data_IF_287124961919
#
_entry.id   IF_287124961919
#
_cell.length_a   1.000
_cell.length_b   1.000
_cell.length_c   1.000
_cell.angle_alpha   90.00
_cell.angle_beta   90.00
_cell.angle_gamma   90.00
#
_symmetry.space_group_name_H-M   'P 1'
#
loop_
_entity.id
_entity.type
_entity.pdbx_description
1 polymer ?
#
# COMPACT_ATOMS: atom_id res chain seq x y z
N UNK A 1 30.19 -0.07 -21.50
CA UNK A 1 29.38 1.24 -21.11
C UNK A 1 28.46 0.63 -19.98
N UNK A 2 28.20 0.58 -19.31
CA UNK A 2 27.24 0.10 -18.24
C UNK A 2 25.97 0.71 -18.84
N UNK A 3 24.78 -0.67 -18.94
CA UNK A 3 23.71 -0.26 -19.21
C UNK A 3 22.46 0.63 -18.19
N UNK A 4 21.88 1.43 -18.60
CA UNK A 4 20.97 2.15 -17.74
C UNK A 4 19.74 1.39 -17.68
N UNK A 5 19.11 1.93 -16.75
CA UNK A 5 17.72 1.82 -15.98
C UNK A 5 17.10 2.71 -15.94
N UNK A 6 15.92 3.09 -16.07
CA UNK A 6 14.84 3.87 -15.47
C UNK A 6 13.82 3.29 -14.99
N UNK A 7 12.89 2.88 -13.39
CA UNK A 7 11.73 2.64 -13.44
C UNK A 7 10.75 3.56 -13.00
N UNK A 8 9.53 3.67 -13.72
CA UNK A 8 8.11 4.27 -12.93
C UNK A 8 7.35 3.44 -12.34
N UNK A 9 7.29 4.11 -11.01
CA UNK A 9 6.64 3.10 -10.09
C UNK A 9 5.07 3.90 -10.59
N UNK A 10 4.12 3.34 -10.07
CA UNK A 10 2.52 3.53 -9.99
C UNK A 10 1.99 2.86 -9.03
N UNK A 11 0.50 3.63 -8.26
CA UNK A 11 -0.08 3.41 -7.49
C UNK A 11 0.41 3.39 -6.36
N UNK A 12 0.45 2.29 -5.10
CA UNK A 12 0.44 2.27 -4.15
C UNK A 12 1.92 2.30 -3.25
N UNK A 13 2.03 2.56 -1.88
CA UNK A 13 3.24 2.36 -1.51
C UNK A 13 3.82 0.85 -1.33
N UNK A 14 2.95 -0.38 -1.45
CA UNK A 14 3.51 -1.96 -1.60
C UNK A 14 4.26 -1.96 -3.09
N UNK A 15 3.59 -1.29 -4.25
CA UNK A 15 4.45 -1.24 -5.83
C UNK A 15 5.83 -0.32 -5.54
N UNK A 16 5.90 0.82 -4.42
CA UNK A 16 7.40 1.34 -4.00
C UNK A 16 8.46 0.39 -3.68
N UNK A 17 7.59 -0.25 -2.86
CA UNK A 17 8.83 -1.22 -2.35
C UNK A 17 9.44 -2.21 -3.49
N UNK A 18 8.21 -2.58 -4.62
CA UNK A 18 8.70 -3.72 -5.16
C UNK A 18 9.23 -3.30 -6.25
N UNK A 19 9.62 -1.84 -6.68
CA UNK A 19 10.01 -1.00 -7.53
C UNK A 19 12.05 -0.93 -6.89
N UNK A 20 11.70 -0.64 -5.24
CA UNK A 20 12.77 -0.31 -4.44
C UNK A 20 14.07 -2.08 -4.51
N UNK A 21 13.24 -2.96 -4.74
CA UNK A 21 13.72 -4.05 -4.55
C UNK A 21 14.61 -4.84 -6.22
N UNK A 22 13.43 -3.87 -7.05
CA UNK A 22 13.92 -4.13 -8.55
C UNK A 22 15.03 -3.70 -9.05
N UNK A 23 15.40 -2.19 -8.37
CA UNK A 23 16.62 -1.40 -8.60
C UNK A 23 17.71 -1.90 -7.67
N UNK A 24 17.50 -2.59 -6.83
CA UNK A 24 18.75 -3.62 -5.77
C UNK A 24 18.67 -4.39 -6.88
N UNK A 25 17.94 -5.21 -7.36
CA UNK A 25 18.32 -6.48 -8.68
C UNK A 25 19.02 -5.93 -9.65
N UNK A 26 19.00 -4.34 -10.15
CA UNK A 26 19.55 -4.65 -11.35
C UNK A 26 21.10 -3.17 -11.28
N UNK A 27 20.89 -3.09 -10.20
CA UNK A 27 22.36 -2.59 -9.33
C UNK A 27 23.34 -3.65 -9.62
N UNK A 28 22.77 -5.02 -8.59
CA UNK A 28 23.89 -6.01 -8.78
C UNK A 28 24.02 -6.20 -10.03
N UNK A 29 23.24 -6.29 -10.92
CA UNK A 29 23.19 -6.71 -12.41
C UNK A 29 24.26 -5.58 -13.24
N UNK A 30 24.97 -4.96 -12.58
CA UNK A 30 25.77 -3.69 -13.28
C UNK A 30 24.60 -2.78 -13.93
N UNK A 31 23.75 -2.74 -14.29
CA UNK A 31 23.07 -1.73 -14.23
C UNK A 31 23.21 -0.36 -13.47
N UNK A 32 22.94 0.90 -14.11
CA UNK A 32 23.19 2.32 -13.54
C UNK A 32 21.94 3.39 -13.57
N UNK A 33 21.76 3.86 -12.74
CA UNK A 33 20.05 4.89 -12.80
C UNK A 33 20.57 5.60 -14.15
N UNK A 34 19.69 5.94 -14.93
CA UNK A 34 19.42 6.93 -16.03
C UNK A 34 19.06 7.92 -15.42
N UNK A 35 19.17 9.65 -15.85
CA UNK A 35 18.58 10.88 -15.23
C UNK A 35 17.28 10.84 -15.70
N UNK A 36 16.74 10.22 -17.25
CA UNK A 36 15.90 10.36 -17.78
C UNK A 36 15.67 8.97 -18.21
N UNK A 37 14.09 8.66 -18.56
CA UNK A 37 13.89 7.97 -19.21
C UNK A 37 13.85 7.26 -20.90
N UNK A 38 14.20 8.47 -21.44
CA UNK A 38 14.49 8.21 -22.57
C UNK A 38 16.32 8.27 -22.96
N UNK A 39 16.85 8.24 -21.50
CA UNK A 39 18.17 7.61 -21.86
C UNK A 39 18.29 6.59 -21.51
N UNK A 40 17.42 5.82 -21.07
CA UNK A 40 17.60 4.44 -20.25
C UNK A 40 17.68 3.36 -21.46
N UNK A 41 18.15 2.56 -21.28
CA UNK A 41 18.71 0.69 -21.80
C UNK A 41 17.53 -0.23 -21.90
N UNK A 42 17.28 0.52 -20.32
CA UNK A 42 15.79 -0.91 -20.15
C UNK A 42 14.84 0.07 -19.30
N UNK A 43 13.28 0.14 -19.57
CA UNK A 43 12.77 0.80 -19.16
C UNK A 43 11.56 0.51 -18.25
N UNK A 44 11.69 0.10 -17.48
CA UNK A 44 10.63 -0.83 -16.19
C UNK A 44 9.36 0.13 -15.73
N UNK A 45 8.29 -0.44 -16.48
CA UNK A 45 7.06 0.32 -15.67
C UNK A 45 5.88 -0.60 -14.85
N UNK A 46 6.26 -0.32 -13.37
CA UNK A 46 5.47 -0.99 -12.54
C UNK A 46 4.62 -0.57 -12.10
N UNK A 47 3.32 -1.28 -12.37
CA UNK A 47 2.29 -0.91 -12.80
C UNK A 47 1.32 -0.96 -11.54
N UNK A 48 -0.44 -0.23 -11.66
CA UNK A 48 -1.53 -0.50 -10.64
C UNK A 48 -2.43 -1.15 -11.41
N UNK A 49 -3.34 -1.65 -11.18
CA UNK A 49 -4.71 -2.26 -11.19
C UNK A 49 -5.56 -2.74 -10.57
N UNK A 50 -5.29 -1.29 -9.55
CA UNK A 50 -6.45 -1.81 -8.06
C UNK A 50 -7.93 -1.27 -8.61
N UNK A 51 -7.89 -0.25 -9.28
CA UNK A 51 -9.44 0.12 -9.47
C UNK A 51 -9.17 0.73 -11.14
N UNK A 52 -10.36 1.16 -12.17
CA UNK A 52 -10.19 1.43 -13.12
C UNK A 52 -9.24 2.71 -13.81
N UNK A 53 -9.60 3.76 -12.70
CA UNK A 53 -8.41 4.65 -13.15
C UNK A 53 -6.66 4.35 -13.13
N UNK A 54 -6.34 3.74 -11.93
CA UNK A 54 -5.33 3.34 -11.85
C UNK A 54 -4.86 2.49 -13.17
N UNK A 55 -5.85 1.55 -13.36
CA UNK A 55 -5.26 0.67 -14.65
C UNK A 55 -5.51 1.90 -16.23
N UNK A 56 -6.11 2.70 -16.40
CA UNK A 56 -5.92 3.78 -17.00
C UNK A 56 -4.39 4.73 -17.07
N UNK A 57 -4.02 4.90 -16.09
CA UNK A 57 -3.01 5.71 -15.56
C UNK A 57 -1.65 4.85 -16.56
N UNK A 58 -2.12 3.42 -15.63
CA UNK A 58 -1.04 2.66 -15.82
C UNK A 58 -0.57 2.81 -17.59
N UNK A 59 -1.39 2.61 -18.24
CA UNK A 59 -1.36 2.31 -19.48
C UNK A 59 -1.16 3.33 -20.77
N UNK A 60 -1.28 4.84 -20.28
CA UNK A 60 -0.71 5.85 -20.38
C UNK A 60 0.45 6.22 -20.74
N UNK A 61 1.05 5.76 -18.96
CA UNK A 61 2.28 6.26 -19.24
C UNK A 61 3.17 4.66 -19.49
N UNK A 62 2.60 3.65 -20.01
CA UNK A 62 3.67 2.62 -20.76
C UNK A 62 3.60 2.94 -22.03
N UNK A 63 2.37 3.81 -22.47
CA UNK A 63 2.22 4.22 -24.05
C UNK A 63 3.48 4.94 -24.15
N UNK A 64 3.53 6.14 -23.09
CA UNK A 64 4.03 7.64 -23.30
C UNK A 64 5.84 7.10 -23.15
N UNK A 65 6.23 6.32 -22.42
CA UNK A 65 7.57 6.15 -22.31
C UNK A 65 8.15 4.61 -23.46
N UNK A 66 6.91 3.75 -23.68
CA UNK A 66 7.31 3.25 -25.42
C UNK A 66 7.64 4.42 -26.50
N UNK A 67 6.95 5.10 -26.51
CA UNK A 67 6.94 6.11 -27.15
C UNK A 67 8.33 6.98 -27.44
N UNK A 68 8.45 7.33 -26.01
CA UNK A 68 9.68 8.40 -25.62
C UNK A 68 11.00 7.38 -25.81
N UNK A 69 11.13 6.11 -25.75
CA UNK A 69 12.20 5.52 -25.60
C UNK A 69 13.38 5.55 -26.68
N UNK A 70 14.83 5.56 -26.07
CA UNK A 70 15.52 5.31 -27.56
C UNK A 70 15.79 4.60 -28.40
N UNK A 71 16.02 4.16 -29.19
CA UNK A 71 15.90 3.59 -30.38
C UNK A 71 16.68 2.30 -29.41
N UNK A 72 16.29 1.16 -29.46
CA UNK A 72 17.01 -0.35 -29.11
C UNK A 72 16.68 0.09 -27.74
N UNK A 73 15.81 0.60 -26.62
CA UNK A 73 15.99 0.18 -25.18
C UNK A 73 14.78 -0.32 -25.57
N UNK A 74 14.86 -1.24 -24.09
CA UNK A 74 13.66 -2.02 -24.00
C UNK A 74 12.40 -1.85 -22.88
N UNK A 75 11.29 -1.85 -23.33
CA UNK A 75 10.54 -1.20 -22.14
C UNK A 75 9.24 -2.94 -21.80
N UNK A 76 9.97 -2.51 -20.16
CA UNK A 76 9.38 -4.29 -19.37
C UNK A 76 8.25 -3.36 -18.79
N UNK A 77 7.03 -4.36 -18.93
CA UNK A 77 5.96 -3.89 -18.37
C UNK A 77 5.41 -4.86 -16.44
N UNK A 78 5.59 -4.95 -15.67
CA UNK A 78 5.47 -5.68 -14.40
C UNK A 78 4.31 -4.45 -13.54
N UNK A 79 4.21 -5.42 -12.14
CA UNK A 79 2.86 -4.87 -11.40
C UNK A 79 1.67 -5.85 -10.97
N UNK A 80 0.72 -5.17 -10.39
CA UNK A 80 -0.69 -5.56 -10.67
C UNK A 80 -1.12 -5.58 -11.82
N UNK A 81 -1.01 -4.52 -13.03
CA UNK A 81 -1.52 -4.63 -14.03
C UNK A 81 -1.22 -5.88 -14.98
N UNK A 82 0.55 -6.09 -15.13
CA UNK A 82 0.78 -7.23 -15.72
C UNK A 82 0.77 -8.31 -15.04
N UNK A 83 0.62 -9.05 -14.05
CA UNK A 83 -0.04 -9.76 -13.38
C UNK A 83 -1.55 -10.07 -13.33
N UNK A 84 -2.17 -9.06 -13.98
CA UNK A 84 -3.67 -9.59 -14.07
C UNK A 84 -4.41 -9.77 -14.91
N UNK A 85 -3.45 -8.94 -16.09
CA UNK A 85 -4.10 -8.95 -17.34
C UNK A 85 -2.58 -8.92 -18.74
N UNK A 86 -1.42 -9.69 -17.64
CA UNK A 86 -0.83 -9.76 -18.87
C UNK A 86 -0.58 -10.43 -20.47
N UNK A 87 -1.27 -11.49 -20.35
CA UNK A 87 -1.49 -12.10 -21.77
C UNK A 87 -2.53 -11.23 -22.71
N UNK A 88 -3.66 -9.94 -22.54
CA UNK A 88 -4.30 -9.13 -22.72
C UNK A 88 -3.17 -8.12 -23.26
N UNK A 89 -2.09 -7.53 -21.79
CA UNK A 89 -1.37 -6.50 -22.27
C UNK A 89 -0.47 -7.17 -23.60
N UNK A 90 0.48 -8.66 -23.74
CA UNK A 90 1.34 -8.71 -24.23
C UNK A 90 0.51 -8.54 -25.80
N UNK A 91 -0.71 -8.79 -26.05
CA UNK A 91 -1.29 -9.25 -27.33
C UNK A 91 -1.57 -7.63 -27.71
N UNK A 92 -1.90 -6.98 -27.10
CA UNK A 92 -2.29 -5.12 -27.73
C UNK A 92 -1.02 -4.38 -27.37
N UNK A 93 -0.14 -4.74 -26.86
CA UNK A 93 1.46 -4.15 -26.94
C UNK A 93 2.43 -4.84 -27.26
N UNK A 94 2.28 -5.19 -28.25
CA UNK A 94 3.81 -6.41 -29.10
C UNK A 94 4.79 -5.81 -28.50
N UNK A 95 5.22 -4.48 -28.54
CA UNK A 95 6.39 -4.08 -28.65
C UNK A 95 7.11 -3.93 -27.02
N UNK A 96 6.54 -4.50 -25.96
CA UNK A 96 6.67 -4.17 -24.80
C UNK A 96 7.19 -5.74 -24.10
N UNK A 97 7.51 -5.92 -23.05
CA UNK A 97 8.01 -7.30 -22.39
C UNK A 97 7.22 -7.55 -21.29
N UNK A 98 5.95 -8.15 -21.36
CA UNK A 98 5.44 -8.21 -20.11
C UNK A 98 5.94 -9.33 -19.16
N UNK A 99 5.98 -8.83 -17.75
CA UNK A 99 6.84 -9.77 -16.74
C UNK A 99 5.75 -9.29 -15.51
N UNK A 100 4.89 -11.19 -15.06
CA UNK A 100 4.87 -10.72 -13.51
C UNK A 100 5.52 -10.88 -12.46
N UNK A 101 4.99 -10.75 -11.37
CA UNK A 101 5.90 -10.41 -9.88
C UNK A 101 7.03 -11.98 -9.77
N UNK A 102 7.02 -12.72 -10.41
CA UNK A 102 7.48 -13.85 -10.19
C UNK A 102 8.80 -14.21 -11.28
N UNK A 103 8.85 -13.37 -11.84
CA UNK A 103 9.80 -13.18 -13.35
C UNK A 103 10.80 -12.25 -13.21
N UNK A 104 12.00 -12.40 -13.35
CA UNK A 104 13.18 -11.00 -13.67
C UNK A 104 12.91 -10.34 -14.60
N UNK A 105 12.44 -8.99 -14.05
CA UNK A 105 12.68 -7.52 -15.16
C UNK A 105 14.16 -7.49 -15.98
N UNK A 106 15.34 -7.99 -15.77
CA UNK A 106 16.61 -8.04 -15.92
C UNK A 106 16.59 -9.17 -17.66
N UNK A 107 17.15 -8.71 -18.82
CA UNK A 107 17.10 -9.56 -19.89
C UNK A 107 18.28 -10.41 -19.17
N UNK A 108 18.25 -11.86 -19.20
CA UNK A 108 18.91 -12.98 -19.19
C UNK A 108 19.47 -13.07 -20.31
N UNK A 109 21.17 -12.39 -20.32
CA UNK A 109 22.12 -12.46 -21.36
C UNK A 109 22.75 -14.30 -21.06
N UNK A 110 22.42 -14.95 -20.50
CA UNK A 110 23.20 -16.28 -20.34
C UNK A 110 21.82 -17.23 -20.38
N UNK A 111 22.08 -17.40 -21.91
CA UNK A 111 21.63 -19.36 -21.76
C UNK A 111 22.04 -20.29 -21.54
N UNK A 112 21.82 -20.42 -20.49
CA UNK A 112 21.53 -21.39 -19.30
C UNK A 112 20.88 -22.38 -20.12
N UNK A 113 21.34 -23.55 -20.98
CA UNK A 113 20.49 -24.20 -21.17
C UNK A 113 20.35 -25.58 -20.48
N UNK A 114 18.77 -25.25 -19.56
CA UNK A 114 18.03 -26.11 -19.10
C UNK A 114 16.92 -26.87 -19.42
N UNK A 115 17.78 -27.69 -20.41
CA UNK A 115 16.93 -29.11 -21.19
C UNK A 115 15.43 -29.40 -20.01
N UNK A 116 14.23 -29.12 -20.16
CA UNK A 116 12.99 -29.06 -19.45
C UNK A 116 12.38 -30.62 -20.56
N UNK A 117 13.50 -31.45 -20.31
CA UNK A 117 12.55 -33.41 -20.60
C UNK A 117 12.60 -33.88 -19.51
N UNK A 118 11.51 -33.12 -18.69
CA UNK A 118 11.04 -33.95 -16.86
C UNK A 118 9.84 -34.38 -17.59
N UNK A 119 9.71 -35.79 -18.55
CA UNK A 119 8.60 -36.47 -18.64
C UNK A 119 8.10 -36.58 -17.12
N UNK A 120 7.00 -35.83 -16.63
CA UNK A 120 5.68 -36.21 -15.57
C UNK A 120 5.45 -37.88 -15.97
N UNK A 121 5.99 -39.07 -15.02
CA UNK A 121 5.25 -39.89 -14.84
C UNK A 121 3.90 -40.01 -13.65
N UNK A 122 2.80 -39.75 -14.65
CA UNK A 122 1.03 -39.93 -13.83
C UNK A 122 0.94 -40.89 -13.19
N UNK A 123 1.70 -41.49 -11.96
CA UNK A 123 0.57 -42.74 -11.34
C UNK A 123 1.04 -42.03 -9.77
N UNK A 124 -0.53 -41.70 -8.98
CA UNK A 124 -0.69 -41.64 -7.47
C UNK A 124 -0.37 -40.37 -6.86
N UNK A 125 -1.41 -39.26 -7.00
CA UNK A 125 -2.08 -38.09 -6.56
C UNK A 125 -1.68 -38.67 -5.12
N UNK A 126 -1.51 -38.12 -3.94
CA UNK A 126 -1.30 -38.31 -2.30
C UNK A 126 -2.17 -37.29 -2.16
N UNK A 127 -3.66 -38.08 -1.86
CA UNK A 127 -4.19 -37.20 -0.79
C UNK A 127 -3.88 -36.94 0.38
N UNK A 128 -3.80 -35.80 0.81
CA UNK A 128 -3.48 -35.36 2.10
C UNK A 128 -4.36 -34.82 3.03
N UNK A 129 -4.92 -35.47 3.73
CA UNK A 129 -5.95 -34.99 4.75
C UNK A 129 -5.66 -34.54 5.77
N UNK A 130 -5.76 -32.83 5.69
CA UNK A 130 -5.80 -31.85 6.57
C UNK A 130 -4.37 -31.15 6.83
N UNK A 131 -3.42 -30.73 5.50
CA UNK A 131 -2.52 -30.02 5.57
C UNK A 131 -2.61 -28.79 4.37
N UNK A 132 -2.78 -27.26 5.13
CA UNK A 132 -2.29 -26.80 4.18
C UNK A 132 -1.49 -26.83 2.55
N UNK A 133 -1.60 -26.62 1.71
CA UNK A 133 -0.35 -27.12 0.78
C UNK A 133 0.50 -25.69 1.13
N UNK A 134 1.95 -26.24 1.31
CA UNK A 134 2.69 -25.56 1.47
C UNK A 134 2.99 -24.52 0.46
N UNK A 135 2.81 -23.50 0.60
CA UNK A 135 3.10 -21.94 -0.47
C UNK A 135 4.48 -22.17 -0.80
N UNK A 136 4.44 -22.53 -2.48
CA UNK A 136 5.82 -22.53 -3.02
C UNK A 136 6.66 -21.42 -3.39
N UNK A 137 7.19 -21.38 -2.11
CA UNK A 137 8.31 -19.69 -2.92
C UNK A 137 8.37 -19.43 -4.08
N UNK A 138 8.47 -18.72 -4.73
CA UNK A 138 9.12 -18.57 -6.47
C UNK A 138 10.26 -18.88 -6.89
N UNK A 139 10.90 -18.90 -7.40
CA UNK A 139 12.56 -19.05 -7.84
C UNK A 139 12.77 -17.34 -8.09
N UNK A 140 11.65 -16.24 -8.18
CA UNK A 140 12.20 -14.89 -7.99
C UNK A 140 11.30 -14.60 -7.18
N UNK A 141 11.47 -14.33 -5.68
CA UNK A 141 10.86 -14.14 -4.42
C UNK A 141 11.02 -12.31 -4.59
N UNK A 142 10.29 -11.69 -4.83
CA UNK A 142 10.32 -9.97 -4.94
C UNK A 142 10.24 -9.34 -3.60
N UNK A 143 9.34 -10.57 -2.76
CA UNK A 143 9.00 -9.98 -1.67
C UNK A 143 10.33 -9.88 0.05
N UNK A 144 11.67 -10.63 -0.79
CA UNK A 144 12.87 -10.79 0.23
C UNK A 144 13.55 -10.72 -0.45
N UNK A 145 13.97 -9.85 -2.00
CA UNK A 145 15.15 -9.38 -2.42
C UNK A 145 15.96 -8.11 -1.40
N UNK A 146 17.00 -8.12 -1.94
CA UNK A 146 17.76 -6.92 -0.86
C UNK A 146 17.27 -5.73 -1.75
N UNK A 147 17.26 -4.40 -1.19
CA UNK A 147 17.13 -3.19 -2.13
C UNK A 147 17.98 -2.10 -1.44
N UNK A 148 18.16 -1.31 -2.23
CA UNK A 148 19.02 0.31 -1.57
C UNK A 148 18.79 0.69 -0.53
N UNK A 149 19.68 1.65 0.30
CA UNK A 149 19.11 2.91 1.45
C UNK A 149 18.06 3.57 0.72
N UNK A 150 17.21 3.98 1.35
CA UNK A 150 16.61 5.05 1.09
C UNK A 150 17.19 6.17 1.04
N UNK A 151 17.08 7.38 -0.24
CA UNK A 151 17.33 8.57 0.21
C UNK A 151 16.72 9.32 0.37
N UNK A 152 15.54 9.05 1.28
CA UNK A 152 14.73 10.07 2.46
C UNK A 152 14.74 9.39 3.75
N UNK A 153 14.41 10.00 4.82
CA UNK A 153 15.05 9.54 6.21
C UNK A 153 13.71 8.72 6.64
N UNK A 154 12.86 8.44 5.51
CA UNK A 154 11.85 7.07 6.17
C UNK A 154 11.48 6.07 4.72
N UNK A 155 10.90 5.22 4.81
CA UNK A 155 11.25 4.09 3.90
C UNK A 155 9.97 2.94 4.09
N UNK A 156 9.04 2.96 3.29
CA UNK A 156 8.26 1.73 3.28
C UNK A 156 8.71 0.33 3.42
N UNK A 157 8.04 -0.85 4.78
CA UNK A 157 8.92 -1.92 4.33
C UNK A 157 7.55 -2.77 4.23
N UNK A 158 7.79 -3.47 3.27
CA UNK A 158 6.47 -4.62 3.25
C UNK A 158 6.53 -5.70 3.69
N UNK A 159 5.94 -6.22 4.95
CA UNK A 159 5.71 -7.21 5.77
C UNK A 159 5.09 -8.33 5.33
N UNK A 160 4.37 -8.34 4.29
CA UNK A 160 3.51 -9.43 3.91
C UNK A 160 3.02 -9.10 2.33
N UNK A 161 3.25 -10.53 1.32
CA UNK A 161 2.66 -10.25 -0.02
C UNK A 161 1.19 -11.13 0.13
N UNK A 162 0.05 -10.77 -0.68
CA UNK A 162 -1.08 -11.45 -0.93
C UNK A 162 -2.12 -11.35 0.39
N UNK A 163 -3.15 -11.57 0.41
CA UNK A 163 -4.55 -11.49 1.05
C UNK A 163 -5.34 -12.67 0.89
N UNK A 164 -5.59 -13.00 2.31
CA UNK A 164 -7.14 -13.99 2.19
C UNK A 164 -8.25 -13.55 2.71
N UNK A 165 -8.38 -12.28 2.81
CA UNK A 165 -9.80 -11.61 2.97
C UNK A 165 -10.53 -12.09 1.63
N UNK A 166 -12.00 -11.79 1.84
CA UNK A 166 -12.87 -12.30 0.84
C UNK A 166 -13.83 -10.80 0.65
N UNK A 167 -13.21 -9.26 0.76
CA UNK A 167 -13.65 -8.82 0.47
C UNK A 167 -14.62 -8.50 -0.83
N UNK A 168 -16.22 -7.87 -1.05
CA UNK A 168 -16.75 -7.96 -1.96
C UNK A 168 -16.55 -7.40 -3.21
N UNK A 169 -16.10 -6.23 -3.07
CA UNK A 169 -15.29 -5.35 -3.73
C UNK A 169 -13.42 -5.43 -4.85
N UNK A 170 -12.89 -6.10 -4.03
CA UNK A 170 -12.13 -6.43 -4.00
C UNK A 170 -11.26 -7.81 -4.98
N UNK A 171 -10.33 -7.34 -5.91
CA UNK A 171 -10.07 -8.35 -6.79
C UNK A 171 -8.30 -9.05 -5.99
N UNK A 172 -7.75 -7.88 -5.26
CA UNK A 172 -6.08 -8.83 -4.75
C UNK A 172 -6.29 -9.82 -4.89
N UNK A 173 -7.29 -10.74 -4.19
CA UNK A 173 -6.55 -12.04 -3.85
C UNK A 173 -6.12 -13.05 -5.01
N UNK A 174 -6.85 -12.86 -6.23
CA UNK A 174 -6.95 -13.48 -7.51
C UNK A 174 -5.74 -12.95 -8.37
N UNK A 175 -5.02 -12.18 -7.92
CA UNK A 175 -3.46 -11.49 -8.64
C UNK A 175 -2.81 -11.56 -7.65
N UNK A 176 -2.63 -11.39 -6.60
CA UNK A 176 -1.45 -11.06 -5.51
C UNK A 176 -1.21 -12.89 -4.60
N UNK A 177 -2.64 -13.10 -4.87
CA UNK A 177 -2.28 -14.69 -3.88
C UNK A 177 -2.83 -14.84 -2.65
N UNK A 178 -2.42 -15.87 -1.71
CA UNK A 178 -2.55 -15.88 -0.43
C UNK A 178 -1.44 -15.48 0.19
N UNK A 179 -2.23 -14.85 1.54
CA UNK A 179 -0.77 -14.07 2.26
C UNK A 179 0.22 -14.89 2.66
N UNK A 180 1.47 -14.55 2.39
CA UNK A 180 2.78 -14.76 2.50
C UNK A 180 3.80 -13.78 3.66
N UNK A 181 3.92 -14.33 4.62
CA UNK A 181 4.33 -13.38 5.58
C UNK A 181 6.00 -13.01 5.84
N UNK A 182 6.86 -11.98 5.68
CA UNK A 182 8.24 -12.45 5.84
C UNK A 182 8.62 -12.96 7.02
N UNK A 183 9.56 -13.31 7.63
CA UNK A 183 10.03 -13.32 8.91
C UNK A 183 10.61 -12.04 9.79
N UNK A 184 10.21 -12.15 10.90
CA UNK A 184 10.46 -10.76 11.71
C UNK A 184 12.16 -10.44 11.76
N UNK A 185 12.90 -11.25 11.54
CA UNK A 185 14.26 -11.02 11.40
C UNK A 185 15.07 -10.51 10.31
N UNK A 186 14.16 -10.92 8.96
CA UNK A 186 14.55 -10.81 7.88
C UNK A 186 13.66 -9.26 7.41
N UNK A 187 12.52 -8.73 8.47
CA UNK A 187 12.57 -7.81 8.03
C UNK A 187 12.97 -6.40 9.09
N UNK A 188 13.42 -6.92 10.44
CA UNK A 188 14.43 -6.09 11.00
C UNK A 188 15.65 -6.21 10.39
N UNK A 189 16.55 -7.07 9.80
CA UNK A 189 17.41 -6.72 9.18
C UNK A 189 16.90 -5.61 7.86
N UNK A 190 16.61 -6.00 7.24
CA UNK A 190 15.92 -5.06 6.34
C UNK A 190 15.78 -3.58 6.68
N UNK A 191 14.89 -3.08 7.77
CA UNK A 191 15.14 -1.94 8.09
C UNK A 191 16.50 -1.11 8.71
N UNK A 192 17.27 -2.08 9.49
CA UNK A 192 18.41 -1.91 9.80
C UNK A 192 19.33 -1.25 8.77
N UNK A 193 19.58 -1.72 7.61
CA UNK A 193 20.25 -1.91 6.46
C UNK A 193 19.32 -0.74 5.69
N UNK A 194 18.52 -0.01 5.91
CA UNK A 194 17.90 1.12 5.42
C UNK A 194 18.34 2.04 5.71
N UNK A 195 18.43 2.40 7.49
CA UNK A 195 19.28 3.39 8.39
C UNK A 195 18.34 4.59 8.03
N UNK A 196 17.47 4.72 8.24
CA UNK A 196 16.39 5.96 8.50
C UNK A 196 15.76 5.93 9.63
N UNK A 197 15.28 7.23 9.53
CA UNK A 197 14.52 7.84 10.64
C UNK A 197 12.54 6.92 11.56
N UNK A 198 11.96 6.77 10.13
CA UNK A 198 11.01 6.58 10.10
C UNK A 198 10.16 5.27 9.25
N UNK A 199 9.94 4.14 9.79
CA UNK A 199 9.74 2.66 9.15
C UNK A 199 8.21 3.35 8.90
N UNK A 200 7.69 2.51 7.61
CA UNK A 200 6.14 2.64 7.40
C UNK A 200 5.89 1.18 7.11
N UNK A 201 5.21 0.41 8.16
CA UNK A 201 5.39 -1.05 7.70
C UNK A 201 3.70 -1.15 6.69
N UNK A 202 3.94 -2.24 5.64
CA UNK A 202 2.78 -2.06 4.76
C UNK A 202 2.48 -3.63 4.01
N UNK A 203 1.51 -3.88 3.81
CA UNK A 203 1.10 -5.24 3.26
C UNK A 203 -0.17 -4.85 2.49
N UNK A 204 -1.25 -6.14 1.92
CA UNK A 204 -2.47 -5.85 1.70
C UNK A 204 -3.01 -6.10 2.59
N UNK A 205 -2.60 -6.78 4.06
CA UNK A 205 -3.51 -7.43 4.83
C UNK A 205 -2.48 -7.51 6.32
N UNK A 206 -2.18 -6.24 6.76
CA UNK A 206 -1.42 -5.77 7.45
C UNK A 206 -1.56 -6.04 8.79
N UNK A 207 -2.89 -6.72 9.65
CA UNK A 207 -3.09 -7.06 10.67
C UNK A 207 -3.54 -8.77 11.02
N UNK A 208 -2.75 -9.21 9.35
CA UNK A 208 -3.12 -10.86 9.01
C UNK A 208 -1.52 -11.23 9.22
N UNK A 209 -0.82 -10.33 9.45
CA UNK A 209 0.58 -10.94 9.54
C UNK A 209 0.84 -12.20 10.58
N UNK A 210 1.73 -12.43 10.20
CA UNK A 210 1.94 -14.19 10.64
C UNK A 210 0.99 -15.45 10.63
N UNK A 211 -0.41 -15.24 10.29
CA UNK A 211 -1.15 -16.13 10.45
C UNK A 211 -1.17 -17.85 9.87
N UNK A 212 -0.17 -17.10 8.54
CA UNK A 212 -0.25 -18.14 7.30
C UNK A 212 1.14 -18.87 8.02
N UNK A 213 2.04 -18.29 9.09
CA UNK A 213 3.14 -19.22 10.07
C UNK A 213 2.69 -19.66 11.16
N UNK A 214 1.19 -19.60 11.33
CA UNK A 214 0.66 -20.33 12.89
C UNK A 214 0.98 -19.52 14.12
N UNK A 215 1.31 -18.58 13.86
CA UNK A 215 1.85 -17.27 14.56
C UNK A 215 0.51 -16.65 15.52
N UNK A 216 -1.11 -16.77 14.37
CA UNK A 216 -1.90 -15.77 15.08
C UNK A 216 -1.97 -14.68 15.26
N UNK A 217 -3.00 -13.69 16.38
CA UNK A 217 -2.90 -12.37 16.38
C UNK A 217 -1.41 -11.88 16.98
N UNK A 218 -0.94 -12.99 17.20
CA UNK A 218 0.00 -11.88 18.19
C UNK A 218 1.40 -11.89 17.55
N UNK A 219 1.79 -11.76 16.07
CA UNK A 219 2.96 -11.91 15.56
C UNK A 219 2.95 -10.51 15.23
N UNK A 220 2.11 -9.63 15.28
CA UNK A 220 2.51 -8.43 14.20
C UNK A 220 2.68 -7.69 15.85
N UNK A 221 2.53 -7.49 17.00
CA UNK A 221 2.83 -6.37 18.14
C UNK A 221 4.31 -7.28 18.21
N UNK A 222 4.79 -8.61 18.17
CA UNK A 222 6.62 -9.01 18.61
C UNK A 222 7.24 -7.85 17.22
N UNK A 223 6.60 -8.20 16.28
CA UNK A 223 7.43 -7.51 14.80
C UNK A 223 7.11 -6.19 14.99
N UNK A 224 5.99 -5.46 15.61
CA UNK A 224 6.25 -3.52 15.84
C UNK A 224 7.20 -3.48 16.69
N UNK A 225 7.24 -4.09 18.01
CA UNK A 225 8.20 -4.06 19.12
C UNK A 225 9.65 -3.88 18.75
N UNK A 226 10.19 -5.22 17.87
CA UNK A 226 11.48 -5.65 17.54
C UNK A 226 11.73 -3.82 16.28
N UNK A 227 11.03 -3.97 15.29
CA UNK A 227 11.46 -2.46 14.33
C UNK A 227 11.45 -1.29 15.44
N UNK A 228 10.79 -1.08 15.86
CA UNK A 228 10.38 -0.10 17.01
C UNK A 228 12.13 0.09 18.19
N UNK A 229 12.46 -1.01 18.44
CA UNK A 229 13.74 -1.20 18.80
C UNK A 229 14.86 -0.93 17.81
N UNK A 230 14.71 -0.87 16.50
CA UNK A 230 15.74 -0.16 15.43
C UNK A 230 15.89 1.19 15.35
N UNK A 231 14.32 1.82 14.97
CA UNK A 231 14.06 2.80 14.87
C UNK A 231 13.67 4.01 15.61
N UNK A 232 13.61 5.33 15.53
CA UNK A 232 12.88 6.17 16.11
C UNK A 232 11.19 6.57 16.21
N UNK A 233 10.95 6.26 14.76
CA UNK A 233 9.37 6.03 14.60
C UNK A 233 9.20 4.49 13.98
N UNK A 234 7.98 3.89 14.31
CA UNK A 234 7.48 2.68 12.97
C UNK A 234 6.06 3.78 13.07
N UNK A 235 5.48 3.48 11.62
CA UNK A 235 3.77 4.07 11.81
C UNK A 235 3.31 2.39 11.06
N UNK A 236 1.96 1.96 10.68
CA UNK A 236 1.21 1.02 10.44
C UNK A 236 0.10 1.61 9.81
N UNK A 237 0.10 1.01 8.39
CA UNK A 237 -1.12 1.66 7.55
C UNK A 237 -1.43 0.15 7.06
N UNK A 238 -2.86 0.50 6.53
CA UNK A 238 -3.99 -0.58 6.13
C UNK A 238 -4.57 -1.25 7.31
N UNK A 239 -5.21 -1.09 8.30
CA UNK A 239 -5.14 -1.89 9.52
C UNK A 239 -6.47 -1.97 9.06
N UNK A 240 -6.70 -3.52 9.60
CA UNK A 240 -8.54 -3.95 9.47
C UNK A 240 -9.07 -3.90 10.81
N UNK A 241 -10.24 -3.08 10.87
CA UNK A 241 -10.96 -2.64 12.49
C UNK A 241 -10.80 -3.76 12.96
N UNK A 242 -11.51 -5.10 12.81
CA UNK A 242 -11.44 -6.12 13.71
C UNK A 242 -10.55 -6.76 14.20
N UNK A 243 -8.85 -6.49 13.94
CA UNK A 243 -7.86 -6.42 14.56
C UNK A 243 -7.50 -5.84 15.37
N UNK A 244 -7.93 -4.82 15.83
CA UNK A 244 -7.14 -3.78 16.34
C UNK A 244 -7.58 -3.93 18.21
N UNK A 245 -6.56 -5.22 18.42
CA UNK A 245 -6.64 -5.45 19.83
C UNK A 245 -6.02 -4.39 20.77
N UNK A 246 -6.85 -4.20 22.00
CA UNK A 246 -6.10 -2.95 23.04
C UNK A 246 -4.65 -3.24 23.01
N UNK A 247 -3.72 -4.83 22.78
CA UNK A 247 -2.27 -4.72 23.17
C UNK A 247 -1.76 -4.08 21.74
N UNK A 248 -2.68 -4.52 20.74
CA UNK A 248 -1.16 -3.37 19.37
C UNK A 248 -1.56 -2.25 19.45
N UNK A 249 -3.19 -1.63 20.34
CA UNK A 249 -3.02 -0.05 19.96
C UNK A 249 -2.08 0.48 20.82
N UNK A 250 -1.80 0.40 22.51
CA UNK A 250 -0.83 0.14 23.16
C UNK A 250 0.51 0.18 22.79
N UNK A 251 0.54 -0.77 21.76
CA UNK A 251 2.21 -0.79 21.38
C UNK A 251 2.65 -0.05 20.28
N UNK A 252 0.91 0.47 19.55
CA UNK A 252 1.41 1.83 18.54
C UNK A 252 1.34 3.01 19.39
N UNK A 253 1.08 3.17 20.20
CA UNK A 253 1.15 4.40 20.85
C UNK A 253 2.53 4.75 21.33
N UNK A 254 3.17 3.55 21.75
CA UNK A 254 4.37 3.73 22.37
C UNK A 254 5.77 3.75 21.14
N UNK A 255 5.17 3.35 19.77
CA UNK A 255 6.21 3.69 18.43
C UNK A 255 6.55 5.11 18.39
N UNK A 256 6.34 5.93 19.21
CA UNK A 256 6.46 7.45 18.82
C UNK A 256 5.43 8.23 17.37
N UNK A 257 4.88 7.06 16.96
CA UNK A 257 3.63 7.53 16.04
C UNK A 257 2.47 6.75 16.14
N UNK A 258 1.67 7.56 16.85
CA UNK A 258 0.00 7.08 17.38
C UNK A 258 -0.74 7.84 16.58
N UNK A 259 -0.78 6.95 15.34
CA UNK A 259 -1.47 7.58 14.11
C UNK A 259 -2.17 6.03 13.62
N UNK A 260 -3.39 5.83 13.20
CA UNK A 260 -4.22 4.97 13.27
C UNK A 260 -5.08 5.18 11.86
N UNK A 261 -4.52 4.38 10.43
CA UNK A 261 -4.93 4.36 9.25
C UNK A 261 -6.02 2.63 9.42
N UNK A 262 -7.27 3.03 9.64
CA UNK A 262 -8.29 2.14 9.90
C UNK A 262 -8.71 1.99 8.45
N UNK A 263 -8.64 0.61 7.87
CA UNK A 263 -9.95 0.11 6.41
C UNK A 263 -11.28 0.46 6.87
N UNK A 264 -11.94 1.17 7.33
CA UNK A 264 -12.80 1.12 7.17
C UNK A 264 -14.13 0.54 5.77
N UNK A 265 -14.21 1.62 4.93
CA UNK A 265 -14.42 1.58 3.84
C UNK A 265 -16.20 1.84 3.91
N UNK A 266 -16.95 1.50 5.03
CA UNK A 266 -18.21 2.41 4.91
C UNK A 266 -18.86 1.96 6.39
N UNK A 267 -20.00 2.64 7.14
CA UNK A 267 -20.60 2.43 8.07
C UNK A 267 -21.53 1.97 8.49
N UNK A 268 -22.39 1.81 7.47
CA UNK A 268 -23.87 0.96 7.62
C UNK A 268 -23.70 -0.68 7.56
N UNK A 269 -24.29 -1.20 8.87
CA UNK A 269 -23.77 -2.04 9.33
C UNK A 269 -24.69 -3.38 7.95
N UNK A 270 -25.53 -2.75 7.37
CA UNK A 270 -26.14 -3.63 6.34
C UNK A 270 -25.36 -3.11 5.17
N UNK A 271 -24.77 -2.49 4.96
CA UNK A 271 -23.93 -2.31 3.87
C UNK A 271 -22.58 -2.51 3.92
N UNK A 272 -21.65 -2.87 4.79
CA UNK A 272 -20.85 -3.51 5.22
C UNK A 272 -20.52 -5.16 5.42
N UNK A 273 -22.33 -5.85 5.28
CA UNK A 273 -22.70 -7.11 5.49
C UNK A 273 -22.52 -7.37 3.69
N UNK A 274 -22.82 -6.99 2.86
CA UNK A 274 -22.99 -6.43 1.50
C UNK A 274 -21.51 -6.55 0.97
N UNK A 275 -20.57 -6.05 1.47
CA UNK A 275 -19.32 -5.41 1.47
C UNK A 275 -18.13 -6.81 2.01
N UNK A 276 -18.58 -7.49 2.81
CA UNK A 276 -18.09 -8.48 3.15
C UNK A 276 -17.92 -8.18 3.71
N UNK A 277 -17.78 -7.37 4.91
CA UNK A 277 -16.75 -6.68 6.43
C UNK A 277 -17.29 -6.22 7.00
N UNK A 278 -16.21 -6.40 8.32
CA UNK A 278 -16.44 -6.24 9.60
C UNK A 278 -16.99 -4.92 9.97
N UNK A 279 -17.83 -4.86 10.99
CA UNK A 279 -18.52 -3.22 11.86
C UNK A 279 -19.78 -2.72 11.47
N UNK A 280 -19.87 -1.80 12.16
CA UNK A 280 -20.58 -0.65 12.19
C UNK A 280 -20.43 1.35 12.71
N UNK A 281 -20.57 2.03 12.30
CA UNK A 281 -20.42 3.04 12.73
C UNK A 281 -20.37 3.14 14.21
N UNK A 282 -20.72 2.88 14.67
CA UNK A 282 -21.04 3.12 16.42
C UNK A 282 -20.11 2.26 17.27
N UNK A 283 -19.51 1.17 16.53
CA UNK A 283 -18.55 0.54 16.57
C UNK A 283 -17.05 0.84 16.77
N UNK A 284 -17.35 1.22 15.62
CA UNK A 284 -16.07 2.34 15.11
C UNK A 284 -15.78 3.67 16.01
N UNK A 285 -16.73 4.21 16.54
CA UNK A 285 -16.65 5.52 16.89
C UNK A 285 -16.13 5.16 18.33
N UNK A 286 -16.93 4.12 19.38
CA UNK A 286 -16.24 3.36 20.36
C UNK A 286 -15.12 3.41 20.39
N UNK A 287 -14.61 2.67 19.05
CA UNK A 287 -13.00 2.67 19.32
C UNK A 287 -12.10 3.40 18.88
N UNK A 288 -12.58 4.84 18.61
CA UNK A 288 -11.89 5.89 18.18
C UNK A 288 -11.43 6.46 19.39
N UNK A 289 -12.83 6.78 20.63
CA UNK A 289 -13.12 7.52 21.07
C UNK A 289 -11.88 6.52 21.80
N UNK A 290 -11.76 5.34 22.14
CA UNK A 290 -11.24 4.68 23.23
C UNK A 290 -10.08 4.83 23.34
N UNK A 291 -9.70 5.06 21.79
CA UNK A 291 -7.73 5.69 21.72
C UNK A 291 -7.70 6.90 22.22
N UNK A 292 -8.54 7.53 21.70
CA UNK A 292 -8.45 8.97 22.02
C UNK A 292 -8.49 9.59 23.77
N UNK A 293 -9.34 8.46 24.34
CA UNK A 293 -9.19 8.40 25.86
C UNK A 293 -7.82 8.08 26.20
N UNK A 294 -7.28 7.13 25.36
CA UNK A 294 -5.71 6.54 25.91
C UNK A 294 -4.57 7.73 24.99
N UNK A 295 -4.47 8.36 23.92
CA UNK A 295 -3.44 8.57 23.46
C UNK A 295 -4.45 10.07 23.10
N UNK A 296 -4.90 11.19 23.79
CA UNK A 296 -5.55 12.49 22.80
C UNK A 296 -4.85 13.09 21.87
N UNK A 297 -3.53 12.94 21.52
CA UNK A 297 -2.63 13.34 19.89
C UNK A 297 -2.57 12.28 18.92
N UNK A 298 -3.72 11.38 18.96
CA UNK A 298 -3.81 10.15 18.43
C UNK A 298 -4.24 10.70 17.00
N UNK A 299 -3.83 10.53 15.70
CA UNK A 299 -4.21 11.06 14.65
C UNK A 299 -4.84 9.81 13.40
N UNK A 300 -5.93 9.99 13.20
CA UNK A 300 -6.35 8.94 12.57
C UNK A 300 -6.77 9.18 10.99
N UNK A 301 -6.78 7.97 10.17
CA UNK A 301 -7.02 8.03 9.13
C UNK A 301 -7.86 7.41 8.84
N UNK A 302 -8.79 6.85 7.26
CA UNK A 302 -10.12 6.07 6.87
C UNK A 302 -10.26 6.52 5.22
N UNK A 303 -10.59 5.21 4.87
CA UNK A 303 -10.94 5.63 3.72
C UNK A 303 -12.16 4.75 3.54
N UNK A 304 -12.95 5.55 2.62
CA UNK A 304 -14.29 5.07 1.95
C UNK A 304 -14.81 5.39 1.03
N UNK A 305 -15.64 3.54 0.27
CA UNK A 305 -16.19 3.21 -1.01
C UNK A 305 -17.55 3.96 -0.93
N UNK A 306 -17.69 4.57 -1.79
CA UNK A 306 -18.94 5.67 -2.37
C UNK A 306 -19.35 4.98 -3.75
N UNK A 307 -20.91 5.11 -3.42
CA UNK A 307 -21.49 4.09 -4.51
C UNK A 307 -21.19 2.83 -4.96
N UNK A 308 -21.08 2.17 -3.78
CA UNK A 308 -21.12 0.61 -4.24
C UNK A 308 -22.32 -0.23 -4.42
N UNK A 309 -22.35 -1.16 -5.11
CA UNK A 309 -23.94 -1.46 -5.50
C UNK A 309 -24.86 -2.20 -4.31
N UNK A 310 -25.69 -1.47 -4.29
CA UNK A 310 -27.23 -0.94 -3.37
C UNK A 310 -27.00 -0.47 -2.61
N UNK A 311 -25.90 0.78 -2.13
CA UNK A 311 -25.68 1.88 -1.54
C UNK A 311 -27.17 3.11 -1.41
N UNK A 312 -28.14 3.13 -0.44
CA UNK A 312 -29.03 3.66 -0.55
C UNK A 312 -28.57 5.09 0.05
N UNK A 313 -29.47 6.01 0.36
CA UNK A 313 -29.64 7.52 0.57
C UNK A 313 -29.66 7.45 2.22
N UNK A 314 -30.25 6.41 2.90
CA UNK A 314 -29.73 6.59 4.15
C UNK A 314 -28.62 5.58 4.72
N UNK A 315 -27.81 4.98 3.89
CA UNK A 315 -26.22 4.60 4.15
C UNK A 315 -25.61 5.63 3.70
N UNK A 316 -25.67 6.52 2.69
CA UNK A 316 -24.95 8.05 2.73
C UNK A 316 -25.20 8.60 3.90
N UNK A 317 -25.99 9.06 4.68
CA UNK A 317 -26.38 9.90 5.43
C UNK A 317 -26.22 9.43 6.84
N UNK A 318 -25.71 8.46 6.85
CA UNK A 318 -25.39 7.20 7.81
C UNK A 318 -23.53 7.69 8.08
N UNK A 319 -23.61 7.56 6.59
CA UNK A 319 -22.02 7.85 6.28
C UNK A 319 -21.30 9.41 6.38
N UNK A 320 -22.21 10.37 6.22
CA UNK A 320 -22.19 11.72 6.96
C UNK A 320 -21.99 12.04 7.88
N UNK A 321 -23.06 11.50 8.26
CA UNK A 321 -23.12 11.69 10.34
C UNK A 321 -21.95 11.02 10.76
N UNK A 322 -21.75 10.08 10.24
CA UNK A 322 -20.21 9.83 10.87
C UNK A 322 -19.05 9.93 10.88
N UNK A 323 -18.39 10.53 10.00
CA UNK A 323 -17.74 11.84 9.30
C UNK A 323 -17.64 12.76 10.30
N UNK A 324 -18.88 13.06 10.39
CA UNK A 324 -18.97 14.60 10.82
C UNK A 324 -18.72 14.13 12.44
N UNK A 325 -19.27 13.33 13.29
CA UNK A 325 -19.24 12.83 14.64
C UNK A 325 -17.63 12.10 14.85
N UNK A 326 -17.15 11.48 14.34
CA UNK A 326 -15.56 11.17 14.09
C UNK A 326 -14.42 11.55 13.76
N UNK A 327 -14.75 12.81 13.28
CA UNK A 327 -13.31 13.98 13.22
C UNK A 327 -12.24 13.36 12.75
N UNK A 328 -12.37 12.54 11.69
CA UNK A 328 -10.89 12.02 11.19
C UNK A 328 -9.85 13.35 10.80
N UNK A 329 -8.54 12.92 11.21
CA UNK A 329 -7.64 14.26 10.77
C UNK A 329 -7.81 13.91 9.13
N UNK A 330 -7.81 12.34 8.34
CA UNK A 330 -7.74 12.58 6.80
C UNK A 330 -8.67 10.98 6.55
N UNK A 331 -9.41 11.62 5.28
CA UNK A 331 -10.13 10.22 4.62
C UNK A 331 -10.12 10.41 3.51
N UNK A 332 -10.21 9.61 2.54
CA UNK A 332 -10.01 9.45 1.26
C UNK A 332 -11.15 8.77 1.08
N UNK A 333 -12.04 9.82 0.47
CA UNK A 333 -13.60 8.84 -0.54
C UNK A 333 -13.30 8.60 -1.86
N UNK A 334 -13.33 6.94 -2.47
CA UNK A 334 -13.27 6.32 -3.82
C UNK A 334 -14.47 6.42 -4.25
N UNK A 335 -14.68 6.48 -5.13
CA UNK A 335 -16.00 5.93 -6.06
C UNK A 335 -15.60 4.46 -5.96
N UNK A 336 -16.62 3.69 -6.24
CA UNK A 336 -16.79 2.39 -6.40
C UNK A 336 -16.60 1.95 -7.80
N UNK A 337 -15.07 1.15 -7.78
CA UNK A 337 -15.24 0.57 -9.11
C UNK A 337 -15.05 -0.73 -9.07
N UNK A 338 -16.00 -1.19 -10.72
CA UNK A 338 -16.16 -2.41 -10.69
C UNK A 338 -14.81 -3.19 -11.18
N UNK A 339 -14.98 -4.39 -10.25
CA UNK A 339 -13.85 -5.70 -10.48
C UNK A 339 -13.87 -6.75 -10.97
N UNK A 340 -13.54 -7.20 -12.24
CA UNK A 340 -13.88 -8.62 -12.49
C UNK A 340 -13.38 -9.61 -11.74
N UNK A 341 -14.43 -10.64 -11.56
CA UNK A 341 -14.15 -11.70 -10.23
C UNK A 341 -14.72 -11.08 -8.93
N UNK A 342 -14.85 -9.79 -9.14
CA UNK A 342 -15.96 -9.65 -7.57
C UNK A 342 -16.83 -10.39 -7.27
N UNK A 343 -17.31 -10.34 -5.83
CA UNK A 343 -18.89 -10.73 -5.63
C UNK A 343 -19.72 -9.23 -5.96
N UNK A 344 -19.27 -7.90 -5.69
CA UNK A 344 -19.72 -6.48 -6.12
C UNK A 344 -20.18 -6.75 -8.05
N UNK A 345 -18.91 -7.22 -8.13
CA UNK A 345 -19.56 -7.24 -10.24
C UNK A 345 -20.68 -8.09 -10.35
N UNK A 346 -21.47 -8.82 -9.63
CA UNK A 346 -22.34 -9.95 -9.80
C UNK A 346 -23.39 -9.23 -9.63
N UNK A 347 -23.38 -8.05 -9.04
CA UNK A 347 -24.54 -7.24 -8.80
C UNK A 347 -25.15 -6.56 -9.88
N UNK A 348 -26.50 -6.38 -9.87
CA UNK A 348 -27.46 -5.50 -10.99
C UNK A 348 -27.54 -4.14 -9.96
N UNK A 349 -28.29 -3.91 -8.97
CA UNK A 349 -28.20 -2.44 -8.09
C UNK A 349 -27.30 -1.41 -8.51
N UNK A 350 -26.58 -1.29 -9.22
CA UNK A 350 -25.80 -0.16 -9.03
C UNK A 350 -26.21 0.70 -8.99
N UNK A 351 -25.43 2.27 -8.79
CA UNK A 351 -25.54 3.60 -8.12
C UNK A 351 -25.25 4.30 -9.63
N UNK A 352 -26.17 5.25 -9.97
CA UNK A 352 -25.91 6.32 -11.05
C UNK A 352 -24.83 7.20 -10.64
N UNK A 353 -23.66 7.30 -12.22
CA UNK A 353 -22.44 7.61 -11.59
C UNK A 353 -22.57 9.39 -11.37
N UNK A 354 -23.62 10.22 -11.71
CA UNK A 354 -23.77 11.11 -11.47
C UNK A 354 -24.17 11.46 -9.79
N UNK A 355 -25.09 10.55 -9.28
CA UNK A 355 -25.10 10.63 -7.79
C UNK A 355 -24.04 10.23 -7.14
N UNK A 356 -23.43 9.05 -7.86
CA UNK A 356 -21.82 8.73 -7.19
C UNK A 356 -21.37 9.90 -6.95
N UNK A 357 -20.55 10.65 -7.98
CA UNK A 357 -19.97 11.78 -7.87
C UNK A 357 -20.53 13.02 -7.02
N UNK A 358 -22.10 13.24 -6.73
CA UNK A 358 -22.29 14.34 -5.87
C UNK A 358 -22.33 13.73 -4.42
N UNK A 359 -22.50 12.88 -4.19
CA UNK A 359 -21.86 12.00 -2.76
C UNK A 359 -20.59 11.96 -2.20
N UNK A 360 -19.68 11.76 -3.48
CA UNK A 360 -18.41 12.27 -3.17
C UNK A 360 -18.38 13.78 -3.07
N UNK A 361 -18.65 14.70 -3.95
CA UNK A 361 -18.44 15.64 -3.53
C UNK A 361 -19.02 16.58 -2.21
N UNK A 362 -19.62 16.00 -1.75
CA UNK A 362 -20.10 16.29 -0.49
C UNK A 362 -19.86 15.89 1.12
N UNK A 363 -19.52 14.27 0.41
CA UNK A 363 -18.45 13.88 1.78
C UNK A 363 -16.84 14.89 1.77
N UNK A 364 -16.20 15.10 -0.02
CA UNK A 364 -14.85 15.66 0.53
C UNK A 364 -15.24 17.21 0.94
N UNK A 365 -16.12 18.01 0.83
CA UNK A 365 -16.23 19.25 1.02
C UNK A 365 -16.34 19.18 2.83
N UNK A 366 -17.26 18.21 3.42
CA UNK A 366 -17.16 18.07 4.68
C UNK A 366 -15.93 17.91 5.10
N UNK A 367 -15.26 16.91 4.74
CA UNK A 367 -13.79 16.42 5.16
C UNK A 367 -13.02 17.40 5.16
N UNK A 368 -13.31 18.27 4.42
CA UNK A 368 -11.64 19.14 3.90
C UNK A 368 -12.22 20.12 4.82
N UNK A 369 -13.44 20.46 5.59
CA UNK A 369 -14.11 21.50 6.43
C UNK A 369 -13.09 20.94 7.65
N UNK A 370 -13.28 19.67 8.42
CA UNK A 370 -12.79 19.38 9.31
C UNK A 370 -11.49 18.76 9.37
N UNK A 371 -10.86 18.87 8.52
CA UNK A 371 -9.54 18.58 8.21
C UNK A 371 -8.61 20.32 8.34
N UNK A 372 -9.29 21.44 7.97
CA UNK A 372 -9.14 22.57 8.09
C UNK A 372 -9.18 22.88 9.63
N UNK A 373 -10.35 22.62 10.34
CA UNK A 373 -10.61 23.09 11.91
C UNK A 373 -9.51 22.48 12.73
N UNK A 374 -8.88 21.05 12.31
CA UNK A 374 -8.04 19.93 13.05
C UNK A 374 -6.36 20.70 12.83
N UNK A 375 -6.00 21.55 12.04
CA UNK A 375 -5.24 22.34 11.65
C UNK A 375 -5.06 23.56 12.39
N UNK A 376 -6.06 23.92 12.11
CA UNK A 376 -6.55 25.14 13.01
C UNK A 376 -6.22 25.23 14.96
N UNK A 377 -6.80 23.81 15.23
CA UNK A 377 -6.34 23.47 16.77
C UNK A 377 -4.79 23.79 17.09
N UNK A 378 -3.97 23.32 15.91
CA UNK A 378 -2.56 23.02 15.90
C UNK A 378 -1.76 24.38 16.49
N UNK A 379 -2.70 25.68 16.13
CA UNK A 379 -2.37 26.93 16.11
C UNK A 379 -1.66 27.69 17.37
N UNK A 380 -0.36 27.97 17.30
CA UNK A 380 0.40 28.44 18.21
C UNK A 380 1.09 27.20 19.31
N UNK A 381 0.57 26.04 18.89
CA UNK A 381 0.88 24.43 19.84
C UNK A 381 2.70 24.30 19.15
N UNK A 382 3.42 23.51 20.11
CA UNK A 382 4.60 22.91 19.85
C UNK A 382 4.60 21.53 19.20
N UNK A 383 4.71 21.56 17.98
CA UNK A 383 4.86 19.79 16.96
C UNK A 383 6.33 19.37 16.94
N UNK A 384 6.58 17.81 16.99
CA UNK A 384 8.06 17.17 16.48
C UNK A 384 7.67 16.70 15.20
N UNK A 385 8.44 17.40 14.64
CA UNK A 385 8.39 17.03 13.15
C UNK A 385 9.58 16.22 12.64
N UNK A 386 9.66 15.41 12.04
CA UNK A 386 10.98 14.77 11.22
C UNK A 386 10.96 15.79 9.87
N UNK A 387 12.14 15.95 9.53
CA UNK A 387 12.14 16.58 8.70
C UNK A 387 12.62 15.76 7.52
N UNK A 388 11.99 15.93 6.43
CA UNK A 388 11.93 14.75 5.34
C UNK A 388 13.34 15.80 4.19
N UNK A 389 13.09 16.92 3.64
CA UNK A 389 13.66 18.03 3.12
C UNK A 389 14.29 18.76 3.46
N UNK A 390 14.72 19.86 3.18
CA UNK A 390 14.92 21.20 3.47
C UNK A 390 14.14 22.16 3.12
N UNK A 391 13.03 22.64 3.99
CA UNK A 391 12.17 23.31 4.14
C UNK A 391 10.25 22.49 3.87
N UNK A 392 10.71 20.97 4.00
CA UNK A 392 9.57 20.29 4.55
C UNK A 392 9.59 18.98 5.46
N UNK A 393 8.95 18.86 6.04
CA UNK A 393 8.64 17.75 6.91
C UNK A 393 7.01 17.36 7.33
N UNK A 394 7.18 16.24 8.40
CA UNK A 394 5.61 15.92 8.74
C UNK A 394 5.73 15.40 10.50
N UNK A 395 4.62 15.60 11.05
CA UNK A 395 4.54 14.96 12.30
C UNK A 395 4.25 13.58 12.85
N UNK A 396 3.64 13.33 13.84
CA UNK A 396 3.43 12.16 13.76
C UNK A 396 1.56 12.11 12.85
N UNK A 397 1.28 12.83 12.49
CA UNK A 397 -0.27 13.09 12.13
C UNK A 397 -0.13 12.60 10.40
N UNK A 398 0.94 13.33 10.05
CA UNK A 398 0.87 12.72 8.80
C UNK A 398 1.83 12.04 7.95
N UNK A 399 1.32 10.78 7.21
CA UNK A 399 1.99 9.65 6.69
C UNK A 399 2.48 10.18 5.32
N UNK A 400 4.23 9.67 5.08
CA UNK A 400 4.71 10.13 3.40
C UNK A 400 3.99 10.13 2.46
N UNK A 401 4.06 10.85 1.51
CA UNK A 401 3.69 10.85 0.59
C UNK A 401 1.84 10.81 0.15
N UNK A 402 1.12 10.34 1.51
CA UNK A 402 -0.29 10.01 1.15
C UNK A 402 -1.26 11.21 1.95
N UNK A 403 -0.48 12.21 3.17
CA UNK A 403 -1.43 13.01 3.81
C UNK A 403 -0.86 14.17 3.32
N UNK A 404 -0.82 15.14 4.22
CA UNK A 404 -0.07 16.73 4.36
C UNK A 404 0.96 16.84 4.73
N UNK A 405 1.58 18.07 4.43
CA UNK A 405 3.24 18.16 4.83
C UNK A 405 3.46 19.34 5.60
N UNK A 406 4.11 19.59 6.83
CA UNK A 406 4.53 20.67 7.40
C UNK A 406 5.93 21.89 6.41
N UNK A 407 5.50 22.89 6.25
CA UNK A 407 6.23 23.81 6.01
C UNK A 407 7.42 24.38 6.32
N UNK A 408 8.45 24.23 6.93
CA UNK A 408 9.58 24.16 7.87
C UNK A 408 10.53 25.01 6.97
N UNK A 409 11.43 25.79 8.09
CA UNK A 409 12.52 26.44 7.92
C UNK A 409 13.46 25.54 7.09
N UNK A 410 13.92 26.12 5.88
CA UNK A 410 15.27 25.79 4.85
C UNK A 410 16.24 25.21 5.84
N UNK A 411 16.72 25.75 6.69
CA UNK A 411 18.45 25.48 7.40
C UNK A 411 17.85 24.68 8.43
N UNK A 412 16.85 23.71 8.21
CA UNK A 412 16.53 22.48 9.31
C UNK A 412 16.88 21.14 8.55
N UNK A 413 18.11 20.33 8.78
CA UNK A 413 18.60 19.24 7.82
C UNK A 413 17.59 17.82 7.78
N UNK A 414 17.65 17.68 6.56
CA UNK A 414 16.79 16.43 6.95
C UNK A 414 17.20 14.78 7.29
N UNK A 415 16.23 14.49 7.59
CA UNK A 415 16.54 13.28 8.60
C UNK A 415 17.14 13.46 10.12
N UNK A 416 16.94 14.86 9.92
CA UNK A 416 16.46 15.14 12.06
C UNK A 416 14.96 15.40 12.66
N UNK A 417 15.16 15.63 13.89
CA UNK A 417 13.70 15.59 14.59
C UNK A 417 13.99 17.04 14.96
N UNK A 418 12.80 17.44 14.60
CA UNK A 418 12.77 19.23 15.44
C UNK A 418 11.91 19.63 15.91
N UNK A 419 11.26 20.60 17.36
CA UNK A 419 10.37 20.83 17.39
C UNK A 419 10.28 22.31 17.22
N UNK A 420 8.79 22.75 16.28
CA UNK A 420 8.46 24.01 15.52
C UNK A 420 6.97 24.23 16.36
N UNK A 421 6.80 25.60 16.55
CA UNK A 421 6.04 26.04 16.45
C UNK A 421 4.83 26.45 15.44
N UNK A 422 3.32 25.61 15.51
CA UNK A 422 2.79 26.23 14.24
C UNK A 422 2.33 27.36 14.23
N UNK A 423 2.41 28.15 12.73
CA UNK A 423 2.43 29.80 13.02
C UNK A 423 1.18 29.89 12.41
N UNK A 424 1.06 28.78 11.11
CA UNK A 424 -0.23 29.26 10.23
C UNK A 424 -0.34 27.84 9.95
N UNK A 425 -2.05 26.92 9.34
CA UNK A 425 -2.42 26.35 9.06
C UNK A 425 -3.44 25.94 7.85
#
# INVERSE_FOLDING_TARGET
VPRRYWIETLGCPKNQVDSDKLTGTLLADGYVAASDPGQADLVVVNTCAFIDEARQESIDVILQLSDGRKRGAEVVVTGCLAERHGDELAVALPEVVVRGFNLSVAPHDHDHGHDATGAADDTATPVSIGRKPAVRVPSFDLLNLPRPRSPRPWAYVKIAEGCDRACGFCAIPSFRGPQRSRSIDAIVQEVHDLQVQEIVLVAQDLASYGRDQGKGDKSLVPLVREVAAVVPRVRLLYLYPSELSDVLIDTMCETGVPYFDLSLQHVSAAHLRRMKRWGKGATFLERIEAIRGREPEAAFRSNFIVGYPGETEDDHDELLAFVEEARLDWCGFFAYSEEEGTYAATRSDRIDPALMADRLAELRELQDDITQEKRDELLCREVEVLVDEPGVGRSHREAPEIDGVITLPEHLAAGTFARVRVVGA
#
